data_IF_863258624704
#
_entry.id   IF_863258624704
#
_cell.length_a   1.000
_cell.length_b   1.000
_cell.length_c   1.000
_cell.angle_alpha   90.00
_cell.angle_beta   90.00
_cell.angle_gamma   90.00
#
_symmetry.space_group_name_H-M   'P 1'
#
loop_
_entity.id
_entity.type
_entity.pdbx_description
1 polymer ?
#
# COMPACT_ATOMS: atom_id res chain seq x y z
N UNK A 1 -15.24 -6.31 20.43
CA UNK A 1 -15.67 -4.80 20.35
C UNK A 1 -14.70 -4.22 21.17
N UNK A 2 -14.72 -4.48 22.48
CA UNK A 2 -13.77 -4.06 23.11
C UNK A 2 -12.28 -4.19 22.88
N UNK A 3 -12.09 -5.61 23.16
CA UNK A 3 -10.92 -6.38 22.40
C UNK A 3 -10.37 -5.78 21.38
N UNK A 4 -10.94 -5.68 20.12
CA UNK A 4 -10.81 -5.38 18.79
C UNK A 4 -10.20 -3.87 18.75
N UNK A 5 -11.10 -2.89 19.35
CA UNK A 5 -10.64 -1.39 19.32
C UNK A 5 -9.44 -1.21 20.34
N UNK A 6 -9.19 -2.18 21.09
CA UNK A 6 -7.79 -2.00 22.63
C UNK A 6 -6.74 -2.38 21.29
N UNK A 7 -6.85 -3.25 20.15
CA UNK A 7 -5.49 -4.03 19.60
C UNK A 7 -5.57 -3.21 18.45
N UNK A 8 -6.54 -1.51 18.14
CA UNK A 8 -6.12 -0.87 16.86
C UNK A 8 -5.37 0.10 16.84
N UNK A 9 -4.56 0.72 15.89
CA UNK A 9 -4.24 1.78 15.94
C UNK A 9 -4.56 3.62 16.53
N UNK A 10 -6.06 3.19 16.89
CA UNK A 10 -7.36 4.11 17.75
C UNK A 10 -6.87 4.02 18.83
N UNK A 11 -6.25 2.44 19.50
CA UNK A 11 -6.32 2.67 21.03
C UNK A 11 -5.44 3.75 21.94
N UNK A 12 -5.19 3.83 23.14
CA UNK A 12 -4.62 4.72 24.06
C UNK A 12 -3.90 4.02 24.10
N UNK A 13 -2.24 4.63 23.80
CA UNK A 13 -0.92 4.16 24.01
C UNK A 13 -1.02 2.97 22.67
N UNK A 14 -1.28 3.25 21.70
CA UNK A 14 -1.14 1.90 20.52
C UNK A 14 -0.04 2.74 19.58
N UNK A 15 0.34 4.18 19.81
CA UNK A 15 1.31 4.78 19.32
C UNK A 15 2.67 5.66 20.17
N UNK A 16 3.53 5.11 20.21
CA UNK A 16 4.41 5.09 21.18
C UNK A 16 4.78 6.74 21.21
N UNK A 17 5.28 7.22 22.10
CA UNK A 17 5.02 8.74 22.29
C UNK A 17 6.30 9.85 21.57
N UNK A 18 7.16 9.08 21.16
CA UNK A 18 8.43 9.55 20.45
C UNK A 18 7.81 9.46 19.07
N UNK A 19 6.88 9.10 18.60
CA UNK A 19 5.99 9.22 16.96
C UNK A 19 4.77 9.51 17.02
N UNK A 20 4.39 10.46 18.09
CA UNK A 20 3.19 11.09 18.48
C UNK A 20 2.72 12.24 17.22
N UNK A 21 3.97 12.67 16.98
CA UNK A 21 4.57 13.65 15.59
C UNK A 21 3.46 13.53 14.24
N UNK A 22 3.67 11.75 14.35
CA UNK A 22 3.00 11.04 13.05
C UNK A 22 1.71 10.59 13.00
N UNK A 23 0.77 10.96 14.59
CA UNK A 23 -0.88 10.36 15.10
C UNK A 23 -1.99 10.53 13.95
N UNK A 24 -1.80 11.43 13.01
CA UNK A 24 -2.48 11.54 11.76
C UNK A 24 -1.98 11.05 10.78
N UNK A 25 -0.96 11.18 10.16
CA UNK A 25 -0.50 10.30 9.06
C UNK A 25 -0.99 8.67 9.22
N UNK A 26 -0.62 7.94 10.51
CA UNK A 26 -1.03 6.91 10.94
C UNK A 26 -2.29 6.70 11.03
N UNK A 27 -3.00 7.11 11.79
CA UNK A 27 -4.44 7.51 12.04
C UNK A 27 -5.93 7.35 10.91
N UNK A 28 -5.04 8.45 9.98
CA UNK A 28 -5.97 9.03 8.95
C UNK A 28 -5.44 8.38 7.42
N UNK A 29 -4.56 9.15 7.63
CA UNK A 29 -4.27 8.92 5.84
C UNK A 29 -3.34 7.82 5.93
N UNK A 30 -2.53 6.69 6.23
CA UNK A 30 -2.54 5.74 6.32
C UNK A 30 -3.83 4.65 5.47
N UNK A 31 -4.86 4.24 6.67
CA UNK A 31 -5.61 4.01 6.28
C UNK A 31 -6.49 4.40 5.28
N UNK A 32 -6.72 6.02 4.63
CA UNK A 32 -6.86 6.20 3.71
C UNK A 32 -6.57 6.22 2.36
N UNK A 33 -4.97 5.64 1.94
CA UNK A 33 -4.75 5.42 1.53
C UNK A 33 -4.93 3.92 0.63
N UNK A 34 -4.86 2.87 2.02
CA UNK A 34 -5.14 1.68 1.41
C UNK A 34 -6.51 1.35 1.33
N UNK A 35 -7.50 2.22 1.58
CA UNK A 35 -8.83 2.51 1.10
C UNK A 35 -9.01 2.75 -0.32
N UNK A 36 -8.32 3.91 -0.87
CA UNK A 36 -8.33 4.23 -2.10
C UNK A 36 -7.32 3.15 -2.96
N UNK A 37 -6.70 2.40 -2.52
CA UNK A 37 -5.64 1.24 -3.12
C UNK A 37 -6.85 -0.13 -3.54
N UNK A 38 -7.71 -0.31 -2.38
CA UNK A 38 -8.67 -1.39 -2.66
C UNK A 38 -9.63 -0.95 -3.88
N UNK A 39 -10.23 0.26 -3.63
CA UNK A 39 -11.10 0.92 -4.31
C UNK A 39 -10.85 1.52 -5.59
N UNK A 40 -9.27 1.27 -5.61
CA UNK A 40 -8.71 1.04 -7.12
C UNK A 40 -8.79 -0.26 -8.12
N UNK A 41 -8.39 -1.14 -6.92
CA UNK A 41 -8.61 -2.34 -7.49
C UNK A 41 -10.02 -2.84 -7.81
N UNK A 42 -11.02 -2.80 -7.42
CA UNK A 42 -12.39 -3.18 -7.47
C UNK A 42 -12.62 -2.51 -9.00
N UNK A 43 -11.96 -0.71 -8.59
CA UNK A 43 -12.33 -0.25 -10.18
C UNK A 43 -11.71 -1.20 -11.64
N UNK A 44 -10.58 -1.51 -11.26
CA UNK A 44 -10.00 -2.43 -12.48
C UNK A 44 -10.68 -2.98 -13.03
N UNK A 45 -10.91 -4.11 -11.54
CA UNK A 45 -12.15 -5.54 -12.14
C UNK A 45 -13.61 -4.94 -12.62
N UNK A 46 -14.18 -3.80 -12.26
CA UNK A 46 -15.58 -3.51 -12.61
C UNK A 46 -15.47 -2.33 -14.18
N UNK A 47 -14.15 -2.02 -14.62
CA UNK A 47 -14.18 -0.70 -15.18
C UNK A 47 -13.33 -1.55 -16.22
N UNK A 48 -12.10 -2.52 -15.96
CA UNK A 48 -11.56 -2.98 -16.89
C UNK A 48 -9.91 -1.51 -16.72
N UNK A 49 -8.91 -1.67 -17.23
CA UNK A 49 -8.21 -0.43 -17.73
C UNK A 49 -7.91 -0.87 -19.22
N UNK A 50 -8.13 0.07 -20.17
CA UNK A 50 -7.32 0.44 -21.61
C UNK A 50 -5.87 -0.45 -21.99
N UNK A 51 -5.40 0.05 -20.99
CA UNK A 51 -3.59 0.01 -20.66
C UNK A 51 -3.54 -1.51 -20.46
N UNK A 52 -4.06 -2.04 -19.61
CA UNK A 52 -4.01 -3.21 -19.32
C UNK A 52 -4.44 -4.45 -20.34
N UNK A 53 -5.54 -3.94 -20.50
CA UNK A 53 -6.27 -4.44 -21.85
C UNK A 53 -6.00 -5.02 -22.56
N UNK A 54 -4.61 -4.50 -22.98
CA UNK A 54 -3.90 -4.78 -24.20
C UNK A 54 -2.09 -6.15 -24.00
N UNK A 55 -2.12 -5.70 -22.99
CA UNK A 55 -0.86 -6.36 -22.21
C UNK A 55 -1.28 -8.12 -21.68
N UNK A 56 -2.62 -8.26 -20.83
CA UNK A 56 -3.38 -8.96 -20.66
C UNK A 56 -4.82 -9.18 -21.16
N UNK A 57 -4.53 -10.83 -21.14
CA UNK A 57 -6.22 -10.73 -21.40
C UNK A 57 -7.15 -10.71 -20.24
N UNK A 58 -8.40 -10.75 -20.49
CA UNK A 58 -9.42 -10.16 -19.78
C UNK A 58 -9.10 -10.87 -18.59
N UNK A 59 -9.31 -12.19 -18.25
CA UNK A 59 -9.09 -12.69 -16.73
C UNK A 59 -7.97 -12.49 -16.39
N UNK A 60 -6.42 -12.19 -17.04
CA UNK A 60 -5.68 -11.94 -15.96
C UNK A 60 -6.09 -10.54 -15.59
N UNK A 61 -6.39 -9.83 -16.64
CA UNK A 61 -6.17 -8.53 -15.89
C UNK A 61 -7.32 -8.21 -14.61
N UNK A 62 -8.84 -8.98 -14.48
CA UNK A 62 -9.34 -9.30 -13.25
C UNK A 62 -9.10 -10.12 -12.41
N UNK A 63 -7.98 -11.33 -12.51
CA UNK A 63 -7.05 -11.90 -11.30
C UNK A 63 -6.00 -10.67 -10.75
N UNK A 64 -5.35 -9.80 -11.19
CA UNK A 64 -4.23 -8.50 -11.23
C UNK A 64 -5.22 -7.69 -10.20
N UNK A 65 -6.79 -7.46 -11.10
CA UNK A 65 -7.26 -6.39 -10.14
C UNK A 65 -7.81 -6.97 -8.58
N UNK A 66 -8.15 -8.30 -8.34
CA UNK A 66 -8.35 -9.05 -7.33
C UNK A 66 -6.96 -9.20 -6.54
N UNK A 67 -6.08 -9.77 -6.83
CA UNK A 67 -4.89 -9.99 -5.88
C UNK A 67 -4.81 -8.57 -5.47
N UNK A 68 -4.42 -7.16 -6.42
CA UNK A 68 -4.55 -5.38 -5.72
C UNK A 68 -5.19 -5.10 -5.22
N UNK A 69 -6.59 -5.88 -5.33
CA UNK A 69 -7.28 -5.18 -3.99
C UNK A 69 -7.29 -6.51 -2.52
N UNK A 70 -7.13 -7.71 -2.63
CA UNK A 70 -6.41 -8.43 -1.63
C UNK A 70 -5.36 -7.87 -0.79
N UNK A 71 -4.37 -7.64 -1.84
CA UNK A 71 -2.96 -6.81 -0.96
C UNK A 71 -3.68 -5.73 -0.19
N UNK A 72 -4.23 -4.62 -1.39
CA UNK A 72 -4.40 -3.49 -0.07
C UNK A 72 -5.23 -3.83 1.01
N UNK A 73 -6.09 -5.04 0.98
CA UNK A 73 -7.13 -5.33 2.26
C UNK A 73 -5.94 -6.01 3.21
N UNK A 74 -5.08 -6.32 2.65
CA UNK A 74 -4.26 -7.04 3.42
C UNK A 74 -2.86 -5.68 4.49
N UNK A 75 -3.18 -4.56 3.83
CA UNK A 75 -2.14 -3.75 4.02
C UNK A 75 -3.14 -2.70 5.28
N UNK A 76 -4.52 -2.59 4.42
CA UNK A 76 -5.18 -2.15 5.56
C UNK A 76 -5.32 -2.51 6.66
N UNK A 77 -5.54 -3.47 6.85
CA UNK A 77 -5.48 -4.38 8.42
C UNK A 77 -3.85 -4.33 9.31
N UNK A 78 -3.11 -4.49 8.18
CA UNK A 78 -1.69 -3.91 8.90
C UNK A 78 -1.64 -2.86 9.94
N UNK A 79 -2.10 -1.78 8.68
CA UNK A 79 -2.31 -0.27 9.25
C UNK A 79 -3.14 -0.58 10.02
N UNK A 80 -4.46 -0.78 10.21
CA UNK A 80 -5.08 -0.78 11.87
C UNK A 80 -5.06 -2.27 13.18
N UNK A 81 -4.15 -2.69 12.74
CA UNK A 81 -3.40 -3.83 13.88
C UNK A 81 -1.73 -3.78 13.95
N UNK A 82 -1.20 -2.84 14.75
CA UNK A 82 -0.15 -2.83 15.21
C UNK A 82 0.77 -4.19 15.49
N UNK A 83 0.16 -5.03 15.55
CA UNK A 83 0.42 -6.54 15.91
C UNK A 83 1.22 -6.99 14.75
N UNK A 84 0.04 -7.13 13.32
CA UNK A 84 0.37 -7.24 12.31
C UNK A 84 1.44 -6.60 11.30
N UNK A 85 2.15 -6.03 12.07
CA UNK A 85 3.65 -5.42 11.68
C UNK A 85 4.10 -5.55 9.97
N UNK A 86 4.72 -7.25 10.42
CA UNK A 86 5.22 -7.85 9.45
C UNK A 86 4.63 -8.08 8.05
N UNK A 87 3.27 -8.19 7.91
CA UNK A 87 2.36 -8.89 7.45
C UNK A 87 1.93 -7.18 6.57
N UNK A 88 2.20 -6.36 7.47
CA UNK A 88 2.29 -4.88 6.70
C UNK A 88 3.05 -4.48 5.95
N UNK A 89 4.31 -4.55 6.12
CA UNK A 89 5.62 -4.86 5.24
C UNK A 89 5.91 -5.54 4.26
N UNK A 90 5.45 -7.04 4.23
CA UNK A 90 5.13 -7.64 3.18
C UNK A 90 3.95 -6.80 2.04
N UNK A 91 2.59 -6.80 2.43
CA UNK A 91 1.72 -6.03 2.09
C UNK A 91 2.09 -4.93 0.91
N UNK A 92 2.81 -4.17 1.78
CA UNK A 92 3.39 -2.58 0.94
C UNK A 92 4.36 -2.73 0.18
N UNK A 93 5.38 -3.58 0.37
CA UNK A 93 6.16 -4.21 -0.57
C UNK A 93 5.62 -4.42 -1.89
N UNK A 94 5.08 -5.57 -1.57
CA UNK A 94 3.81 -6.57 -2.89
C UNK A 94 3.14 -5.09 -4.02
N UNK A 95 2.52 -3.84 -2.80
CA UNK A 95 1.63 -2.85 -3.47
C UNK A 95 2.33 -2.16 -4.40
N UNK A 96 3.37 -1.71 -3.52
CA UNK A 96 4.70 -0.56 -4.19
C UNK A 96 4.72 -1.55 -5.76
N UNK A 97 5.73 -2.53 -5.42
CA UNK A 97 5.78 -3.07 -6.43
C UNK A 97 4.92 -3.54 -8.13
N UNK A 98 3.36 -3.53 -7.50
CA UNK A 98 2.48 -3.93 -8.35
C UNK A 98 2.28 -2.57 -9.42
N UNK A 99 2.17 -1.14 -7.87
CA UNK A 99 2.41 0.32 -8.21
C UNK A 99 3.22 0.54 -9.54
N UNK A 100 4.60 0.04 -9.20
CA UNK A 100 5.71 0.10 -10.22
C UNK A 100 5.63 -0.48 -11.09
N UNK A 101 5.34 -1.72 -10.98
CA UNK A 101 4.93 -2.60 -12.33
C UNK A 101 4.40 -1.79 -13.31
N UNK A 102 2.86 -1.06 -12.92
CA UNK A 102 2.31 -0.40 -13.66
C UNK A 102 1.90 0.65 -14.32
N UNK A 103 3.31 1.47 -13.92
CA UNK A 103 3.94 2.43 -14.02
C UNK A 103 4.97 3.02 -15.21
N UNK A 104 5.56 1.46 -14.56
CA UNK A 104 6.70 1.19 -15.47
C UNK A 104 5.61 0.36 -17.10
N UNK A 105 4.63 0.11 -16.72
CA UNK A 105 3.78 -0.45 -18.15
C UNK A 105 3.35 0.64 -18.94
N UNK A 106 3.25 1.71 -18.29
CA UNK A 106 2.38 3.04 -18.82
C UNK A 106 3.58 3.69 -19.69
N UNK A 107 4.71 3.40 -19.49
CA UNK A 107 6.28 4.25 -20.01
C UNK A 107 6.65 3.53 -21.49
N UNK A 108 6.59 2.08 -20.73
CA UNK A 108 6.90 1.31 -21.75
C UNK A 108 6.16 0.87 -23.27
N UNK A 109 4.55 0.82 -22.89
CA UNK A 109 3.75 0.44 -23.65
C UNK A 109 2.44 1.24 -23.74
N UNK A 110 2.89 2.27 -24.37
CA UNK A 110 1.70 3.44 -24.56
C UNK A 110 1.12 2.55 -25.69
N UNK A 111 0.06 3.34 -25.54
CA UNK A 111 -1.58 3.40 -26.40
C UNK A 111 -1.59 2.97 -27.47
N UNK A 112 -1.48 3.50 -28.36
CA UNK A 112 -1.56 3.76 -29.82
C UNK A 112 0.11 4.23 -30.66
N UNK A 113 0.07 3.94 -31.01
CA UNK A 113 1.73 4.04 -31.62
C UNK A 113 1.82 5.33 -32.08
N UNK A 114 2.75 6.19 -32.16
CA UNK A 114 3.19 7.45 -31.87
C UNK A 114 2.72 8.65 -31.08
N UNK A 115 1.50 7.96 -29.88
CA UNK A 115 1.03 8.65 -28.41
C UNK A 115 2.14 8.92 -27.63
N UNK A 116 2.16 10.00 -26.74
CA UNK A 116 3.03 9.92 -25.59
C UNK A 116 2.38 8.78 -24.30
N UNK A 117 3.37 8.45 -23.38
CA UNK A 117 2.68 7.69 -22.13
C UNK A 117 1.75 8.79 -21.64
N UNK A 118 1.21 7.97 -21.37
CA UNK A 118 -0.05 8.30 -19.92
C UNK A 118 0.35 9.62 -18.38
N UNK A 119 1.28 10.40 -19.12
CA UNK A 119 1.68 10.98 -17.65
C UNK A 119 1.19 11.80 -16.68
N UNK A 120 -0.18 11.71 -16.90
CA UNK A 120 -1.25 11.98 -15.99
C UNK A 120 -0.76 10.93 -14.71
N UNK A 121 -1.87 9.76 -15.36
CA UNK A 121 -1.94 8.94 -14.53
C UNK A 121 -0.66 8.81 -14.02
N UNK A 122 0.54 8.19 -14.83
CA UNK A 122 2.19 8.14 -14.22
C UNK A 122 2.03 8.93 -13.19
N UNK A 123 1.81 10.40 -13.31
CA UNK A 123 2.07 11.58 -12.08
C UNK A 123 1.22 10.85 -10.78
N UNK A 124 0.01 11.05 -11.02
CA UNK A 124 -1.19 10.33 -9.72
C UNK A 124 -0.85 9.31 -8.83
N UNK A 125 -0.25 7.74 -10.07
CA UNK A 125 0.53 6.98 -8.67
C UNK A 125 1.99 7.52 -8.78
N UNK A 126 2.56 8.05 -8.64
CA UNK A 126 3.83 8.29 -8.34
C UNK A 126 3.75 9.22 -6.91
N UNK A 127 2.83 9.81 -7.24
CA UNK A 127 2.53 10.81 -5.94
C UNK A 127 1.70 10.44 -4.86
N UNK A 128 1.51 9.11 -5.39
CA UNK A 128 0.97 8.06 -4.02
C UNK A 128 2.10 7.27 -2.93
N UNK A 129 2.71 7.20 -3.62
CA UNK A 129 4.19 6.46 -3.68
C UNK A 129 4.72 6.85 -2.55
N UNK A 130 5.02 7.64 -1.97
CA UNK A 130 6.22 8.22 -1.43
C UNK A 130 5.42 8.11 0.02
N UNK A 131 3.83 8.05 0.46
CA UNK A 131 3.35 7.38 1.32
C UNK A 131 3.41 5.89 1.89
N UNK A 132 2.97 5.22 0.76
CA UNK A 132 3.42 3.82 1.27
C UNK A 132 5.15 3.78 1.57
N UNK A 133 5.86 4.72 1.05
CA UNK A 133 7.51 3.80 0.96
C UNK A 133 7.93 4.75 2.09
N UNK A 134 7.05 5.98 2.60
CA UNK A 134 7.52 6.55 3.84
C UNK A 134 6.88 5.31 5.33
N UNK A 135 5.63 4.82 4.95
CA UNK A 135 5.34 3.81 5.88
C UNK A 135 6.29 2.59 6.25
N UNK A 136 7.17 2.44 5.15
CA UNK A 136 8.54 1.36 5.08
C UNK A 136 9.40 1.55 5.63
N UNK A 137 9.58 2.57 5.37
CA UNK A 137 10.76 3.39 6.27
C UNK A 137 10.90 3.04 7.87
N UNK A 138 9.52 3.73 7.86
CA UNK A 138 8.78 3.64 9.60
C UNK A 138 8.82 2.07 10.03
N UNK A 139 8.74 1.19 9.37
CA UNK A 139 8.22 0.30 9.45
C UNK A 139 9.76 -0.53 9.75
N UNK A 140 10.89 -0.24 9.17
CA UNK A 140 11.80 -0.89 8.85
C UNK A 140 12.85 0.28 10.10
N UNK A 141 12.38 1.19 10.89
CA UNK A 141 13.00 1.92 11.99
C UNK A 141 12.51 1.23 13.13
N UNK A 142 11.27 0.84 13.23
CA UNK A 142 10.59 -0.08 14.03
C UNK A 142 11.37 -1.26 14.33
N UNK A 143 11.92 -1.95 13.38
CA UNK A 143 12.11 -3.02 13.51
C UNK A 143 13.38 -3.58 13.86
N UNK A 144 14.03 -2.04 13.18
CA UNK A 144 15.73 -1.79 13.60
C UNK A 144 15.78 -1.95 15.10
N UNK A 145 14.99 -0.85 15.96
CA UNK A 145 14.99 -0.51 17.50
C UNK A 145 14.54 -2.01 18.51
N UNK A 146 13.84 -2.57 17.50
CA UNK A 146 13.39 -4.37 18.34
C UNK A 146 14.05 -4.93 18.58
N UNK A 147 15.14 -5.12 17.62
CA UNK A 147 16.32 -6.03 17.14
C UNK A 147 17.71 -5.71 18.17
N UNK A 148 17.79 -4.39 17.95
CA UNK A 148 18.63 -3.55 19.12
C UNK A 148 18.34 -3.95 20.50
N UNK A 149 17.13 -3.91 20.92
CA UNK A 149 16.42 -4.03 22.54
C UNK A 149 16.70 -5.60 22.37
N UNK A 150 16.54 -6.64 22.17
CA UNK A 150 16.60 -8.49 21.89
C UNK A 150 18.05 -8.20 22.09
N UNK A 151 19.19 -7.90 21.28
CA UNK A 151 20.60 -7.67 21.50
C UNK A 151 21.17 -7.43 23.07
N UNK A 152 20.58 -6.05 23.50
CA UNK A 152 20.99 -5.78 24.56
C UNK A 152 20.64 -6.50 25.93
N UNK A 153 19.56 -6.99 25.86
CA UNK A 153 18.70 -7.88 26.87
C UNK A 153 19.39 -9.31 26.98
N UNK A 154 20.16 -10.19 25.80
CA UNK A 154 20.70 -11.00 25.24
C UNK A 154 22.05 -11.05 26.27
#
# INVERSE_FOLDING_TARGET
>A
MRRLFAASIWAPGAIPPDEWKYRWLKRLWLPIYDLFAIAAGICAVVFGSRLLNRLLDGTLLDVVGIVFTGVALVCLLGVMFPRLWLVEIVGKVILVGMIGAYMSAIVFYPTVPNESPNWFVFAMLGFGLPLAMFRLSLLGEEWKERHAEQERDA
#
